data_IF_660992310462
#
_entry.id   IF_660992310462
#
_cell.length_a   1.000
_cell.length_b   1.000
_cell.length_c   1.000
_cell.angle_alpha   90.00
_cell.angle_beta   90.00
_cell.angle_gamma   90.00
#
_symmetry.space_group_name_H-M   'P 1'
#
loop_
_entity.id
_entity.type
_entity.pdbx_description
1 polymer ?
#
# COMPACT_ATOMS: atom_id res chain seq x y z
N UNK A 1 -19.54 -12.88 -10.87
CA UNK A 1 -18.28 -13.19 -10.65
C UNK A 1 -18.33 -11.97 -9.20
N UNK A 2 -18.46 -12.73 -8.27
CA UNK A 2 -18.62 -11.41 -6.55
C UNK A 2 -17.59 -11.58 -5.84
N UNK A 3 -17.16 -10.34 -5.44
CA UNK A 3 -16.11 -10.12 -5.14
C UNK A 3 -16.46 -10.26 -3.51
N UNK A 4 -16.15 -11.78 -2.60
CA UNK A 4 -15.63 -11.46 -1.70
C UNK A 4 -15.28 -10.41 -0.92
N UNK A 5 -15.69 -9.42 -0.36
CA UNK A 5 -14.65 -8.41 0.64
C UNK A 5 -14.64 -9.40 2.06
N UNK A 6 -13.44 -9.81 2.26
CA UNK A 6 -12.84 -10.81 3.54
C UNK A 6 -13.24 -9.42 4.60
N UNK A 7 -13.90 -9.25 5.32
CA UNK A 7 -14.04 -8.45 6.56
C UNK A 7 -13.28 -9.58 7.63
N UNK A 8 -11.60 -8.91 7.82
CA UNK A 8 -11.29 -9.10 8.76
C UNK A 8 -11.13 -7.90 9.76
N UNK A 9 -11.88 -7.92 10.95
CA UNK A 9 -12.14 -7.07 11.98
C UNK A 9 -10.73 -8.15 13.16
N UNK A 10 -9.59 -6.46 12.77
CA UNK A 10 -8.63 -6.82 13.63
C UNK A 10 -8.52 -4.70 14.09
N UNK A 11 -7.86 -4.58 14.64
CA UNK A 11 -7.71 -3.38 15.28
C UNK A 11 -6.57 -2.31 15.30
N UNK A 12 -6.45 -1.97 13.64
CA UNK A 12 -4.98 -1.34 13.29
C UNK A 12 -5.88 -0.43 11.90
N UNK A 13 -5.92 1.22 12.69
CA UNK A 13 -6.53 2.12 12.16
C UNK A 13 -7.15 1.45 10.41
N UNK A 14 -8.76 1.95 10.57
CA UNK A 14 -8.56 1.76 9.44
C UNK A 14 -8.10 2.06 8.03
N UNK A 15 -7.58 0.74 7.76
CA UNK A 15 -6.89 0.05 6.36
C UNK A 15 -7.82 0.42 5.15
N UNK A 16 -8.16 1.97 4.39
CA UNK A 16 -8.71 1.88 3.57
C UNK A 16 -8.18 2.20 2.72
N UNK A 17 -9.01 1.57 1.39
CA UNK A 17 -8.50 1.41 -0.05
C UNK A 17 -7.68 2.66 -0.40
N UNK A 18 -8.33 4.04 0.03
CA UNK A 18 -7.35 5.35 -0.03
C UNK A 18 -6.58 5.38 0.27
N UNK A 19 -5.62 4.79 1.66
CA UNK A 19 -4.23 5.09 2.15
C UNK A 19 -3.48 3.97 1.54
N UNK A 20 -3.67 3.08 1.30
CA UNK A 20 -2.81 1.94 0.11
C UNK A 20 -2.99 2.96 -1.21
N UNK A 21 -4.43 3.44 -2.05
CA UNK A 21 -4.16 4.33 -2.82
C UNK A 21 -2.84 5.26 -2.78
N UNK A 22 -3.23 6.45 -1.91
CA UNK A 22 -2.02 7.39 -1.35
C UNK A 22 -0.63 6.45 -1.36
N UNK A 23 -0.77 5.47 -0.39
CA UNK A 23 0.71 5.24 -0.90
C UNK A 23 1.33 4.71 -1.58
N UNK A 24 0.84 4.16 -2.17
CA UNK A 24 1.06 3.67 -3.64
C UNK A 24 1.50 4.71 -4.91
N UNK A 25 0.51 5.98 -4.85
CA UNK A 25 0.50 6.49 -5.90
C UNK A 25 0.90 7.88 -5.92
N UNK A 26 0.96 8.59 -4.55
CA UNK A 26 0.37 9.64 -3.84
C UNK A 26 -0.98 10.48 -4.00
N UNK A 27 -1.85 10.02 -4.62
CA UNK A 27 -3.18 10.05 -4.60
C UNK A 27 -4.24 9.94 -3.66
N UNK A 28 -4.62 10.63 -3.32
CA UNK A 28 -5.81 10.49 -2.49
C UNK A 28 -7.34 10.13 -2.72
N UNK A 29 -7.09 10.07 -4.32
CA UNK A 29 -8.18 9.22 -4.99
C UNK A 29 -8.21 9.25 -6.15
N UNK A 30 -9.09 7.84 -6.94
CA UNK A 30 -8.57 7.82 -7.93
C UNK A 30 -8.81 9.23 -9.08
N UNK A 31 -7.33 9.24 -10.07
CA UNK A 31 -7.74 10.04 -11.21
C UNK A 31 -9.20 10.01 -12.19
N UNK A 32 -9.23 11.00 -12.58
CA UNK A 32 -10.65 10.78 -13.22
C UNK A 32 -9.94 10.56 -14.86
N UNK A 33 -9.27 10.22 -15.31
CA UNK A 33 -8.52 10.00 -16.51
C UNK A 33 -7.94 8.48 -16.50
N UNK A 34 -7.68 8.34 -15.28
CA UNK A 34 -7.02 7.08 -14.78
C UNK A 34 -5.19 7.55 -14.11
N UNK A 35 -4.86 6.39 -14.02
CA UNK A 35 -3.00 6.39 -14.11
C UNK A 35 -2.34 6.26 -14.99
N UNK A 36 -1.43 7.36 -15.53
CA UNK A 36 -0.70 7.56 -16.56
C UNK A 36 -0.09 5.89 -16.68
N UNK A 37 0.79 6.23 -15.61
CA UNK A 37 1.49 4.46 -15.31
C UNK A 37 0.41 3.58 -14.66
N UNK A 38 -0.12 2.02 -14.86
CA UNK A 38 -0.26 0.75 -14.36
C UNK A 38 0.04 1.31 -12.51
N UNK A 39 -0.48 0.98 -11.75
CA UNK A 39 -0.01 0.30 -10.44
C UNK A 39 0.58 -0.62 -10.14
N UNK A 40 1.87 -0.96 -9.40
CA UNK A 40 2.14 -2.44 -9.51
C UNK A 40 3.13 -2.40 -8.08
N UNK A 41 2.71 -3.86 -7.62
CA UNK A 41 3.14 -4.56 -6.38
C UNK A 41 4.18 -5.46 -6.85
N UNK A 42 4.95 -5.24 -6.27
CA UNK A 42 6.52 -6.41 -6.44
C UNK A 42 6.90 -6.70 -4.71
N UNK A 43 7.39 -7.93 -4.91
CA UNK A 43 7.81 -8.66 -3.41
C UNK A 43 8.58 -8.80 -3.62
N UNK A 44 9.57 -8.43 -2.71
CA UNK A 44 11.12 -8.21 -2.73
C UNK A 44 11.88 -8.83 -1.00
N UNK A 45 12.79 -9.25 -1.14
CA UNK A 45 13.27 -9.68 0.20
C UNK A 45 14.20 -8.19 1.23
N UNK A 46 13.29 -7.15 1.51
CA UNK A 46 13.88 -5.94 1.68
C UNK A 46 13.36 -5.68 3.29
N UNK A 47 14.52 -4.58 3.75
CA UNK A 47 14.07 -4.74 5.24
C UNK A 47 12.63 -4.23 5.61
N UNK A 48 12.26 -2.82 4.85
CA UNK A 48 11.05 -2.35 5.11
C UNK A 48 10.32 -1.77 3.61
N UNK A 49 9.11 -1.99 3.84
CA UNK A 49 8.11 -1.91 2.33
C UNK A 49 8.43 -0.62 2.13
N UNK A 50 8.27 0.07 0.54
CA UNK A 50 7.98 0.99 0.15
C UNK A 50 7.37 1.59 -1.10
N UNK A 51 7.52 2.46 -1.22
CA UNK A 51 6.76 2.93 -2.37
C UNK A 51 7.61 4.02 -3.53
N UNK A 52 7.46 3.97 -4.98
CA UNK A 52 7.36 4.45 -5.74
C UNK A 52 6.61 5.51 -6.47
N UNK A 53 6.12 6.62 -5.84
CA UNK A 53 4.97 7.25 -6.33
C UNK A 53 4.92 7.51 -8.05
N UNK A 54 6.38 8.14 -7.80
CA UNK A 54 6.86 8.63 -9.37
C UNK A 54 6.10 7.28 -10.74
N UNK A 55 6.84 6.48 -11.01
CA UNK A 55 6.14 5.04 -11.46
C UNK A 55 4.75 4.35 -10.70
N UNK A 56 4.05 4.61 -9.06
CA UNK A 56 3.21 3.85 -8.93
C UNK A 56 3.26 2.56 -8.23
N UNK A 57 4.51 1.91 -8.19
CA UNK A 57 4.91 0.71 -7.54
C UNK A 57 4.91 1.20 -5.80
N UNK A 58 4.85 0.02 -5.60
CA UNK A 58 4.88 -0.86 -4.30
C UNK A 58 5.70 -1.94 -4.13
N UNK A 59 6.70 -1.59 -3.26
CA UNK A 59 8.01 -2.87 -2.72
C UNK A 59 7.33 -3.83 -1.66
N UNK A 60 6.82 -4.44 -1.22
CA UNK A 60 6.33 -5.40 0.01
C UNK A 60 7.43 -6.22 0.27
N UNK A 61 7.94 -6.08 1.65
CA UNK A 61 9.11 -6.70 2.15
C UNK A 61 8.35 -8.09 2.65
N UNK A 62 8.95 -9.31 1.59
CA UNK A 62 9.03 -10.98 1.71
C UNK A 62 10.18 -11.33 2.91
N UNK A 63 11.18 -10.40 3.74
CA UNK A 63 11.54 -10.83 4.12
C UNK A 63 11.61 -11.47 5.99
N UNK A 64 10.73 -10.84 6.57
CA UNK A 64 9.74 -11.06 7.41
C UNK A 64 8.15 -11.64 7.52
N UNK A 65 7.86 -12.58 7.31
CA UNK A 65 6.95 -13.65 6.55
C UNK A 65 5.46 -13.07 8.47
N UNK A 66 5.44 -12.25 7.92
CA UNK A 66 4.00 -11.79 9.10
C UNK A 66 3.44 -10.72 8.08
N UNK A 67 1.95 -10.92 7.96
CA UNK A 67 1.40 -10.38 7.38
C UNK A 67 0.91 -8.69 8.25
N UNK A 68 1.66 -8.63 9.65
CA UNK A 68 1.38 -7.27 10.22
C UNK A 68 2.18 -6.63 9.80
N UNK A 69 3.41 -6.87 9.06
CA UNK A 69 4.42 -5.87 8.51
C UNK A 69 4.03 -5.31 7.21
N UNK A 70 2.75 -5.75 6.38
CA UNK A 70 2.39 -4.91 5.32
C UNK A 70 1.43 -3.86 5.88
N UNK A 71 0.62 -4.09 6.90
CA UNK A 71 0.29 -3.08 7.66
C UNK A 71 0.81 -1.53 8.19
N UNK A 72 2.26 -1.76 8.30
CA UNK A 72 3.11 -1.46 8.84
C UNK A 72 3.39 -0.31 8.10
N UNK A 73 3.00 -0.76 6.31
CA UNK A 73 3.67 0.00 5.64
C UNK A 73 2.67 1.38 5.16
N UNK A 74 1.49 0.59 5.43
CA UNK A 74 0.24 1.84 5.41
C UNK A 74 -0.30 2.54 6.09
N UNK A 75 0.18 2.50 7.21
CA UNK A 75 0.05 3.24 8.51
C UNK A 75 0.87 4.48 8.60
N UNK A 76 2.11 4.18 7.56
CA UNK A 76 3.15 5.76 7.64
C UNK A 76 2.53 6.40 6.83
N UNK A 77 1.80 7.12 6.96
CA UNK A 77 1.10 8.66 6.28
C UNK A 77 2.59 9.57 5.84
N UNK A 78 3.34 9.26 6.78
CA UNK A 78 4.63 10.45 6.50
C UNK A 78 5.82 9.09 6.81
N UNK A 79 7.08 9.11 6.33
CA UNK A 79 7.89 8.26 6.35
C UNK A 79 9.09 9.90 6.02
N UNK A 80 8.62 10.36 6.57
CA UNK A 80 9.78 11.61 6.67
C UNK A 80 9.41 12.64 7.88
N UNK A 81 9.82 12.08 8.80
CA UNK A 81 10.36 12.78 10.00
C UNK A 81 11.65 11.85 10.51
N UNK A 82 12.78 11.66 9.97
CA UNK A 82 13.82 12.16 10.81
C UNK A 82 14.50 12.78 9.56
#
# INVERSE_FOLDING_TARGET
>A
MTFEILRHTGSLGQKTLKRILKFATGASRKPLLGFSMNPTIQFAEVMFSSASTCINQLILSIKIVDYDVFDMAFLNDFFGLE
#
